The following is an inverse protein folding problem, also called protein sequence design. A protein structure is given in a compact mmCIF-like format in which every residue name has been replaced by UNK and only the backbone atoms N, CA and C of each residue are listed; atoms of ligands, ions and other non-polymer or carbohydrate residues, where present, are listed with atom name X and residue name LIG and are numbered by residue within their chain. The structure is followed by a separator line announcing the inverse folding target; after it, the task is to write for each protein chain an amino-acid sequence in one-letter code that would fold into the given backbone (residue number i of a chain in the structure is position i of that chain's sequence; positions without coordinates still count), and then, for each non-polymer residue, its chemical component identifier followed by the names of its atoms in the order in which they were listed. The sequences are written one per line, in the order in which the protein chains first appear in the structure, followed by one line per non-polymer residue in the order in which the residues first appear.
data_IF_283217798648
#
_entry.id   IF_283217798648
#
_cell.length_a   1.000
_cell.length_b   1.000
_cell.length_c   1.000
_cell.angle_alpha   90.00
_cell.angle_beta   90.00
_cell.angle_gamma   90.00
#
_symmetry.space_group_name_H-M   'P 1'
#
loop_
_entity.id
_entity.type
_entity.pdbx_description
1 polymer ?
#
# COMPACT_ATOMS: atom_id res chain seq x y z
N UNK A 1 19.58 -31.00 -54.24
CA UNK A 1 20.85 -30.48 -53.57
C UNK A 1 21.50 -28.53 -53.75
N UNK A 2 21.72 -28.27 -52.97
CA UNK A 2 22.40 -27.08 -52.95
C UNK A 2 22.29 -26.03 -51.69
N UNK A 3 23.01 -26.08 -50.34
CA UNK A 3 22.49 -25.26 -49.32
C UNK A 3 23.02 -24.20 -49.52
N UNK A 4 22.34 -22.52 -49.21
CA UNK A 4 22.78 -21.51 -48.97
C UNK A 4 22.17 -21.31 -47.74
N UNK A 5 23.46 -21.07 -46.27
CA UNK A 5 22.88 -20.78 -45.31
C UNK A 5 23.22 -18.81 -45.57
N UNK A 6 22.33 -18.52 -44.71
CA UNK A 6 22.50 -17.05 -44.34
C UNK A 6 21.66 -16.41 -43.37
N UNK A 7 22.34 -16.48 -42.31
CA UNK A 7 21.43 -16.15 -40.77
C UNK A 7 21.75 -14.04 -41.41
N UNK A 8 20.53 -13.51 -40.85
CA UNK A 8 20.40 -12.13 -41.01
C UNK A 8 18.90 -11.98 -39.99
N UNK A 9 19.47 -12.33 -38.52
CA UNK A 9 19.35 -11.09 -37.64
C UNK A 9 19.41 -10.05 -37.61
N UNK A 10 17.89 -9.73 -36.87
CA UNK A 10 17.45 -8.70 -36.02
C UNK A 10 17.48 -7.20 -36.44
N UNK A 11 16.13 -6.88 -36.69
CA UNK A 11 15.41 -5.62 -35.73
C UNK A 11 14.29 -5.83 -35.46
N UNK A 12 14.18 -6.07 -34.44
CA UNK A 12 13.93 -4.91 -33.80
C UNK A 12 12.68 -3.75 -33.63
N UNK A 13 11.53 -4.09 -33.73
CA UNK A 13 10.61 -2.92 -32.96
C UNK A 13 9.84 -3.70 -31.79
N UNK A 14 10.52 -4.23 -31.09
CA UNK A 14 9.81 -3.81 -29.14
C UNK A 14 8.80 -2.32 -29.61
N UNK A 15 7.86 -2.59 -29.76
CA UNK A 15 6.25 -1.93 -29.35
C UNK A 15 5.74 -2.31 -27.60
N UNK A 16 6.98 -2.73 -26.95
CA UNK A 16 6.96 -3.05 -25.18
C UNK A 16 6.01 -1.79 -24.88
N UNK A 17 4.41 -1.92 -24.65
CA UNK A 17 3.56 -0.97 -23.79
C UNK A 17 3.72 0.23 -23.45
N UNK A 18 4.59 0.93 -24.09
CA UNK A 18 4.42 2.42 -24.18
C UNK A 18 3.23 3.34 -22.76
N UNK A 19 1.59 2.65 -22.40
CA UNK A 19 0.96 3.33 -21.80
C UNK A 19 0.49 2.91 -20.62
N UNK A 20 2.23 2.73 -19.34
CA UNK A 20 1.67 2.37 -18.29
C UNK A 20 2.98 3.47 -17.33
N UNK A 21 3.85 4.09 -18.33
CA UNK A 21 4.31 4.89 -17.38
C UNK A 21 3.96 6.41 -16.84
N UNK A 22 3.04 6.93 -17.23
CA UNK A 22 2.70 8.07 -17.06
C UNK A 22 1.44 8.19 -15.77
N UNK A 23 0.64 7.01 -15.60
CA UNK A 23 0.20 6.48 -14.38
C UNK A 23 1.40 5.69 -13.34
N UNK A 24 2.50 5.61 -13.36
CA UNK A 24 3.60 5.43 -12.51
C UNK A 24 3.92 6.53 -12.13
N UNK A 25 4.07 7.30 -12.53
CA UNK A 25 4.66 8.69 -11.69
C UNK A 25 3.62 9.40 -10.63
N UNK A 26 2.79 8.63 -10.50
CA UNK A 26 1.60 9.33 -9.53
C UNK A 26 1.14 8.89 -8.37
N UNK A 27 1.62 7.31 -8.39
CA UNK A 27 0.91 5.80 -7.98
C UNK A 27 2.41 5.57 -7.10
N UNK A 28 2.13 5.74 -5.66
CA UNK A 28 2.90 5.05 -4.50
C UNK A 28 2.60 3.46 -4.70
N UNK A 29 2.90 2.42 -5.43
CA UNK A 29 2.20 1.38 -5.13
C UNK A 29 1.66 0.74 -3.39
N UNK A 30 2.98 0.53 -2.37
CA UNK A 30 3.19 0.67 -1.28
C UNK A 30 1.60 0.94 -0.65
N UNK A 31 1.41 2.46 -1.34
CA UNK A 31 0.53 3.21 -0.40
C UNK A 31 -0.90 2.43 -0.58
N UNK A 32 -1.16 2.27 -1.93
CA UNK A 32 -2.10 1.67 -2.62
C UNK A 32 -2.60 0.20 -1.80
N UNK A 33 -1.38 -0.81 -1.15
CA UNK A 33 -1.77 -1.67 -0.99
C UNK A 33 -2.35 -1.88 1.47
N UNK A 34 -1.24 -0.88 1.20
CA UNK A 34 -1.70 -0.42 2.54
C UNK A 34 -3.49 0.68 2.64
N UNK A 35 -3.69 1.51 1.66
CA UNK A 35 -4.98 1.75 1.36
C UNK A 35 -6.03 0.54 1.09
N UNK A 36 -5.80 -0.34 0.52
CA UNK A 36 -6.70 -1.55 0.85
C UNK A 36 -6.77 -2.44 1.53
N UNK A 37 -5.46 -2.77 2.61
CA UNK A 37 -6.15 -3.43 3.67
C UNK A 37 -7.07 -2.38 4.31
N UNK A 38 -6.64 -0.92 4.54
CA UNK A 38 -7.54 -0.44 5.49
C UNK A 38 -8.87 -0.62 5.33
N UNK A 39 -9.09 -0.03 3.94
CA UNK A 39 -10.38 -0.27 2.99
C UNK A 39 -11.25 -1.57 3.45
N UNK A 40 -10.79 -2.60 2.96
CA UNK A 40 -11.36 -4.14 3.77
C UNK A 40 -11.22 -3.73 5.14
N UNK A 41 -10.69 -3.56 6.18
CA UNK A 41 -11.15 -2.91 7.51
C UNK A 41 -12.40 -2.61 7.34
N UNK A 42 -12.20 -1.55 6.80
CA UNK A 42 -13.69 -0.41 6.51
C UNK A 42 -14.55 -1.32 6.38
N UNK A 43 -14.69 -2.07 5.59
CA UNK A 43 -15.86 -2.50 4.42
C UNK A 43 -16.42 -3.76 5.78
N UNK A 44 -15.42 -4.62 6.39
CA UNK A 44 -15.66 -5.64 7.63
C UNK A 44 -16.85 -4.38 9.07
N UNK A 45 -15.97 -3.44 9.01
CA UNK A 45 -17.12 -2.58 10.08
C UNK A 45 -18.31 -2.59 9.63
N UNK A 46 -18.48 -1.82 8.55
CA UNK A 46 -20.19 -1.01 7.82
C UNK A 46 -20.49 -2.39 7.95
N UNK A 47 -19.97 -3.92 7.61
CA UNK A 47 -20.81 -4.82 7.74
C UNK A 47 -21.08 -6.00 9.20
N UNK A 48 -20.96 -4.49 10.05
CA UNK A 48 -21.09 -5.27 11.73
C UNK A 48 -20.69 -6.58 11.72
N UNK A 49 -18.72 -7.36 11.10
CA UNK A 49 -18.16 -8.42 11.01
C UNK A 49 -17.29 -8.11 12.29
N UNK A 50 -17.71 -9.31 13.39
CA UNK A 50 -17.06 -9.32 14.45
C UNK A 50 -15.38 -9.06 14.27
N UNK A 51 -14.82 -9.49 13.34
CA UNK A 51 -13.74 -9.94 12.84
C UNK A 51 -12.75 -8.84 12.18
N UNK A 52 -13.30 -7.95 11.77
CA UNK A 52 -13.06 -6.53 10.94
C UNK A 52 -11.62 -6.36 11.63
N UNK A 53 -11.02 -6.55 12.70
CA UNK A 53 -9.55 -6.06 13.19
C UNK A 53 -9.41 -7.44 12.63
N UNK A 54 -9.34 -8.58 12.25
CA UNK A 54 -8.43 -9.51 11.98
C UNK A 54 -7.46 -9.08 11.05
N UNK A 55 -7.38 -8.43 10.39
CA UNK A 55 -6.61 -7.54 9.59
C UNK A 55 -5.53 -6.76 9.84
N UNK A 56 -5.68 -6.55 11.38
CA UNK A 56 -4.44 -5.38 11.60
C UNK A 56 -2.94 -5.54 11.71
N UNK A 57 -2.95 -6.85 11.60
CA UNK A 57 -1.80 -7.65 11.11
C UNK A 57 -0.82 -7.32 10.57
N UNK A 58 -1.93 -7.82 9.05
CA UNK A 58 -1.67 -7.29 7.21
C UNK A 58 -1.50 -5.81 7.78
N UNK A 59 -2.00 -5.07 7.73
CA UNK A 59 -2.21 -3.65 7.88
C UNK A 59 -1.01 -2.95 8.52
N UNK A 60 -0.19 -3.33 9.80
CA UNK A 60 1.08 -3.29 10.16
C UNK A 60 1.81 -3.55 8.95
N UNK A 61 1.70 -4.85 8.53
CA UNK A 61 3.09 -5.48 7.70
C UNK A 61 2.63 -4.07 6.27
N UNK A 62 2.15 -4.11 5.84
CA UNK A 62 1.86 -3.23 4.54
C UNK A 62 2.69 -1.44 5.26
N UNK A 63 2.22 -1.00 6.18
CA UNK A 63 2.98 0.24 6.81
C UNK A 63 4.44 -0.16 6.59
N UNK A 64 4.89 -1.07 7.28
CA UNK A 64 6.38 -1.29 7.39
C UNK A 64 7.03 -1.44 6.02
N UNK A 65 6.37 -2.08 5.03
CA UNK A 65 6.46 -1.95 3.62
C UNK A 65 6.45 -0.85 3.05
N UNK A 66 5.75 0.10 3.51
CA UNK A 66 5.64 1.35 2.68
C UNK A 66 6.81 2.13 3.19
N UNK A 67 6.66 2.37 4.83
CA UNK A 67 8.10 2.99 5.32
C UNK A 67 9.48 2.57 4.70
N UNK A 68 9.34 1.05 4.52
CA UNK A 68 10.70 0.52 4.17
C UNK A 68 11.08 1.20 2.35
N UNK A 69 9.62 1.08 1.67
CA UNK A 69 10.09 1.64 0.32
C UNK A 69 10.02 2.81 -0.15
N UNK A 70 11.04 2.61 -1.57
CA UNK A 70 10.99 4.28 -1.73
C UNK A 70 10.13 5.48 -2.64
N UNK A 71 9.39 6.11 -1.96
CA UNK A 71 8.41 7.26 -1.58
C UNK A 71 9.08 7.86 -3.35
N UNK A 72 7.74 8.03 -4.21
CA UNK A 72 8.02 8.58 -5.91
C UNK A 72 8.25 9.94 -4.99
N UNK A 73 8.86 10.92 -6.59
CA UNK A 73 9.20 12.44 -6.04
C UNK A 73 8.03 13.05 -5.75
N UNK A 74 6.94 12.48 -6.04
CA UNK A 74 5.57 13.70 -5.68
C UNK A 74 5.45 13.10 -4.16
N UNK A 75 5.63 12.45 -3.71
CA UNK A 75 5.01 11.96 -2.35
C UNK A 75 6.51 12.34 -1.46
N UNK A 76 7.69 12.83 -1.79
CA UNK A 76 8.69 12.55 -1.06
C UNK A 76 8.66 14.54 -0.21
N UNK A 77 8.09 14.69 0.64
CA UNK A 77 8.00 15.61 1.38
C UNK A 77 7.99 15.25 2.70
N UNK A 78 8.08 16.19 3.40
CA UNK A 78 8.49 16.12 5.15
C UNK A 78 7.20 15.68 5.33
N UNK A 79 6.13 16.55 5.18
CA UNK A 79 4.90 15.94 5.80
C UNK A 79 4.47 14.87 5.66
N UNK A 80 4.63 14.04 4.17
CA UNK A 80 4.10 12.55 3.86
C UNK A 80 5.19 11.67 4.60
N UNK A 81 6.30 11.96 5.35
CA UNK A 81 7.35 10.79 5.72
C UNK A 81 7.03 11.37 7.49
N UNK A 82 6.45 12.21 7.68
CA UNK A 82 6.12 12.03 8.88
C UNK A 82 4.43 11.87 9.28
N UNK A 83 3.27 11.49 8.53
CA UNK A 83 2.03 10.82 8.13
C UNK A 83 2.82 9.15 8.11
N UNK A 84 3.67 8.49 7.19
CA UNK A 84 4.01 7.48 7.54
C UNK A 84 4.81 6.92 8.76
N UNK A 85 5.49 7.87 9.06
CA UNK A 85 6.10 7.44 10.67
C UNK A 85 4.76 7.61 11.67
N UNK A 86 3.96 8.49 11.44
CA UNK A 86 3.14 8.46 12.56
C UNK A 86 2.37 6.99 12.45
N UNK A 87 1.87 6.48 10.91
CA UNK A 87 1.40 5.94 10.65
C UNK A 87 1.40 4.34 11.43
N UNK A 88 2.82 4.21 11.11
CA UNK A 88 3.63 3.36 11.02
C UNK A 88 3.33 2.97 12.91
N UNK A 89 3.41 3.98 13.53
CA UNK A 89 3.31 3.68 15.00
C UNK A 89 1.61 3.61 15.48
N UNK A 90 1.15 3.85 15.20
CA UNK A 90 -0.36 3.42 15.24
C UNK A 90 -1.28 2.20 14.65
N UNK A 91 -0.47 2.10 13.19
CA UNK A 91 -1.00 0.68 13.31
C UNK A 91 -0.37 -0.48 14.11
N UNK A 92 0.63 -0.03 14.51
CA UNK A 92 1.23 -0.98 15.64
C UNK A 92 0.55 -1.23 16.76
N UNK A 93 0.43 0.18 17.09
CA UNK A 93 -0.63 -0.03 18.86
C UNK A 93 -2.17 -0.98 18.20
N UNK A 94 -2.65 -0.35 17.36
CA UNK A 94 -3.64 -0.86 16.93
C UNK A 94 -3.37 -2.53 16.88
N UNK A 95 -2.59 -3.16 16.06
CA UNK A 95 -2.20 -4.39 15.97
C UNK A 95 -2.32 -4.84 17.35
N UNK A 96 -1.41 -4.46 18.34
CA UNK A 96 -0.99 -4.81 20.05
C UNK A 96 -2.80 -4.26 20.67
N UNK A 97 -3.53 -3.92 20.38
CA UNK A 97 -4.58 -3.38 21.55
C UNK A 97 -5.66 -5.14 20.74
N UNK A 98 -6.11 -5.34 19.27
CA UNK A 98 -6.86 -6.07 18.44
C UNK A 98 -5.96 -7.61 19.42
N UNK A 99 -4.70 -7.86 19.29
CA UNK A 99 -4.43 -8.56 19.91
C UNK A 99 -4.33 -8.65 21.51
N UNK A 100 -4.62 -7.96 22.15
CA UNK A 100 -4.83 -7.81 23.48
C UNK A 100 -6.29 -8.20 24.20
N UNK A 101 -7.22 -7.87 22.64
CA UNK A 101 -8.88 -8.16 22.51
C UNK A 101 -9.16 -7.18 23.48
N UNK A 102 -8.55 -5.52 23.26
CA UNK A 102 -9.09 -4.31 23.72
C UNK A 102 -10.64 -4.09 22.94
N UNK A 103 -11.72 -3.36 23.22
CA UNK A 103 -12.83 -2.81 22.80
C UNK A 103 -12.92 -2.27 21.84
N UNK A 104 -14.15 -3.07 21.01
CA UNK A 104 -14.44 -2.70 19.21
C UNK A 104 -14.21 -1.12 19.74
N UNK A 105 -15.05 -0.50 20.55
CA UNK A 105 -14.67 1.24 20.05
C UNK A 105 -13.75 1.92 20.47
N UNK A 106 -12.86 1.19 21.16
CA UNK A 106 -11.23 1.72 20.72
C UNK A 106 -10.13 1.32 20.00
N UNK A 107 -11.09 -0.07 19.17
CA UNK A 107 -10.01 -0.05 18.00
C UNK A 107 -10.59 0.55 16.80
N UNK A 108 -12.15 0.69 17.06
CA UNK A 108 -12.76 2.04 15.94
C UNK A 108 -12.09 3.18 16.15
N UNK A 109 -11.86 3.78 17.45
CA UNK A 109 -11.68 4.99 17.62
C UNK A 109 -10.02 5.06 17.14
N UNK A 110 -9.23 3.99 17.27
CA UNK A 110 -7.84 4.13 16.39
C UNK A 110 -7.93 4.23 15.09
N UNK A 111 -8.59 3.57 14.72
CA UNK A 111 -8.53 2.73 13.26
C UNK A 111 -9.26 4.11 11.93
N UNK A 112 -10.05 5.56 13.02
CA UNK A 112 -10.43 6.52 12.02
C UNK A 112 -9.21 7.20 12.09
N UNK A 113 -8.30 7.27 13.50
CA UNK A 113 -7.22 8.37 13.49
C UNK A 113 -6.10 7.54 12.22
N UNK A 114 -6.04 6.63 12.23
CA UNK A 114 -4.87 5.70 11.09
C UNK A 114 -5.79 6.62 9.33
N UNK A 115 -6.96 6.03 9.24
CA UNK A 115 -7.73 6.90 8.27
C UNK A 115 -7.54 8.25 7.96
N UNK A 116 -7.74 9.10 8.90
CA UNK A 116 -7.24 10.25 9.07
C UNK A 116 -5.92 10.55 8.41
N UNK A 117 -4.70 10.05 9.11
CA UNK A 117 -3.21 9.89 8.01
C UNK A 117 -3.24 9.81 6.71
N UNK A 118 -3.93 8.50 6.36
CA UNK A 118 -4.05 7.84 5.43
C UNK A 118 -4.16 8.88 4.20
N UNK A 119 -5.22 9.69 4.57
CA UNK A 119 -6.32 10.71 3.62
C UNK A 119 -5.41 11.94 3.83
N UNK A 120 -3.70 12.22 4.28
CA UNK A 120 -2.87 13.22 4.72
C UNK A 120 -1.86 13.13 3.33
N UNK A 121 -1.57 12.00 3.32
CA UNK A 121 -0.28 11.36 2.32
C UNK A 121 -1.21 11.76 0.62
N UNK A 122 -0.69 12.04 0.30
CA UNK A 122 -1.02 12.99 -1.29
C UNK A 122 0.16 13.64 -2.14
#
# INVERSE_FOLDING_TARGET
MKHIKTLAFIALFLTVSFASAQTAKTNWPKLNDVKEVAARINLNLEQNNPHAFSFTETLMQQVQQLKASEAPANFKNKKTEEAVNQLSVKVEALDRKAKSQASATELKQQFTEIQTLLATIK
#
